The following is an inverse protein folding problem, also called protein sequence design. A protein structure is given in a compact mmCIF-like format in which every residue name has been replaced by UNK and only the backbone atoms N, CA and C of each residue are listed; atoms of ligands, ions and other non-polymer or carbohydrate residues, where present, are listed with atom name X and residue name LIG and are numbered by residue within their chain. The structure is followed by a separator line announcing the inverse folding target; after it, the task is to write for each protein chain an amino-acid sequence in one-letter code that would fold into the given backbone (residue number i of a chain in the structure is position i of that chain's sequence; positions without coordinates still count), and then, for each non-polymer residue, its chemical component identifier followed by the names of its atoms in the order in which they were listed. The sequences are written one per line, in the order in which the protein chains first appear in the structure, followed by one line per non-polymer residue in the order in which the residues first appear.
data_IF_028478611217
#
_entry.id   IF_028478611217
#
_cell.length_a   1.000
_cell.length_b   1.000
_cell.length_c   1.000
_cell.angle_alpha   90.00
_cell.angle_beta   90.00
_cell.angle_gamma   90.00
#
_symmetry.space_group_name_H-M   'P 1'
#
loop_
_entity.id
_entity.type
_entity.pdbx_description
1 polymer ?
#
# COMPACT_ATOMS: atom_id res chain seq x y z
N UNK A 1 -6.93 4.24 -13.61
CA UNK A 1 -5.56 4.45 -12.84
C UNK A 1 -6.08 4.29 -11.28
N UNK A 2 -5.34 3.18 -10.17
CA UNK A 2 -5.33 2.94 -9.00
C UNK A 2 -4.35 3.57 -8.62
N UNK A 3 -5.21 4.39 -7.68
CA UNK A 3 -4.17 4.81 -6.33
C UNK A 3 -4.17 4.00 -4.93
N UNK A 4 -2.84 3.87 -4.87
CA UNK A 4 -2.52 3.01 -3.43
C UNK A 4 -1.71 4.19 -2.77
N UNK A 5 -1.67 3.80 -1.32
CA UNK A 5 -0.67 4.23 0.05
C UNK A 5 -0.19 3.55 0.56
N UNK A 6 0.73 3.31 0.68
CA UNK A 6 1.81 2.71 1.69
C UNK A 6 2.53 3.27 2.99
N UNK A 7 2.32 2.86 3.71
CA UNK A 7 2.88 3.37 5.13
C UNK A 7 3.66 2.25 5.58
N UNK A 8 4.94 2.67 6.28
CA UNK A 8 5.86 1.93 6.94
C UNK A 8 5.59 1.98 8.05
N UNK A 9 5.43 0.98 9.41
CA UNK A 9 5.24 1.24 10.76
C UNK A 9 6.25 2.22 11.04
N UNK A 10 6.62 3.32 11.94
CA UNK A 10 7.53 3.59 12.22
C UNK A 10 8.22 3.37 13.76
N UNK A 11 7.63 2.21 14.43
CA UNK A 11 7.87 1.58 15.57
C UNK A 11 8.68 0.14 14.81
N UNK A 12 9.13 -0.26 13.42
CA UNK A 12 9.50 -0.68 12.96
C UNK A 12 10.87 -0.93 12.81
N UNK A 13 12.12 -1.99 13.24
CA UNK A 13 13.60 -1.73 13.38
C UNK A 13 13.99 -1.51 12.12
N UNK A 14 13.86 -0.32 11.23
CA UNK A 14 14.88 0.25 10.26
C UNK A 14 15.20 1.82 10.45
N UNK A 15 15.89 2.23 9.08
CA UNK A 15 16.86 3.50 8.90
C UNK A 15 15.57 5.00 9.19
N UNK A 16 14.39 4.67 9.49
CA UNK A 16 13.11 5.40 10.00
C UNK A 16 12.22 5.45 8.75
N UNK A 17 10.99 5.92 8.78
CA UNK A 17 10.02 5.56 7.70
C UNK A 17 10.06 5.87 6.61
N UNK A 18 10.82 7.33 6.41
CA UNK A 18 11.16 7.95 5.73
C UNK A 18 12.15 6.83 4.29
N UNK A 19 13.03 6.47 5.04
CA UNK A 19 14.36 6.04 4.32
C UNK A 19 13.66 4.72 3.89
N UNK A 20 12.64 4.05 4.62
CA UNK A 20 12.09 2.85 3.98
C UNK A 20 10.96 2.95 3.07
N UNK A 21 10.61 3.81 2.73
CA UNK A 21 9.62 4.06 1.89
C UNK A 21 10.54 4.41 0.56
N UNK A 22 11.47 5.67 0.94
CA UNK A 22 12.59 5.88 -0.38
C UNK A 22 12.81 4.69 -1.17
N UNK A 23 13.47 3.56 -0.07
CA UNK A 23 13.87 1.91 -0.80
C UNK A 23 12.93 1.43 -1.25
N UNK A 24 11.73 1.53 -0.76
CA UNK A 24 10.29 0.91 -1.32
C UNK A 24 10.04 1.37 -2.37
N UNK A 25 10.34 2.63 -2.68
CA UNK A 25 10.38 3.63 -4.40
C UNK A 25 11.06 3.29 -4.94
N UNK A 26 12.27 3.38 -4.75
CA UNK A 26 13.45 2.80 -5.41
C UNK A 26 13.20 1.02 -6.17
N UNK A 27 13.28 0.58 -5.42
CA UNK A 27 13.01 -1.17 -5.45
C UNK A 27 11.82 -1.21 -6.77
N UNK A 28 10.52 -0.63 -6.62
CA UNK A 28 9.29 -0.78 -7.17
C UNK A 28 10.06 0.44 -8.63
N UNK A 29 11.10 0.79 -8.85
CA UNK A 29 11.26 1.50 -9.93
C UNK A 29 12.79 0.56 -10.59
N UNK A 30 13.22 -0.43 -9.79
CA UNK A 30 14.00 -1.39 -10.27
C UNK A 30 13.23 -2.22 -11.17
N UNK A 31 12.17 -2.87 -10.79
CA UNK A 31 11.09 -3.76 -11.57
C UNK A 31 10.54 -3.20 -12.38
N UNK A 32 11.21 -4.11 -13.23
CA UNK A 32 11.14 -3.89 -15.03
C UNK A 32 9.50 -3.78 -15.48
N UNK A 33 8.65 -4.53 -14.84
CA UNK A 33 7.44 -4.52 -14.89
C UNK A 33 6.81 -3.36 -13.99
N UNK A 34 7.09 -3.14 -13.03
CA UNK A 34 6.43 -2.28 -12.42
C UNK A 34 6.99 -0.34 -12.77
N UNK A 35 7.82 -0.39 -13.45
CA UNK A 35 9.10 0.74 -13.44
C UNK A 35 8.02 1.76 -14.55
N UNK A 36 7.34 1.05 -15.22
CA UNK A 36 6.19 1.80 -16.49
C UNK A 36 5.01 2.05 -16.50
N UNK A 37 4.27 0.99 -15.39
CA UNK A 37 3.03 1.21 -15.18
C UNK A 37 2.89 2.02 -13.52
N UNK A 38 3.62 2.27 -12.55
CA UNK A 38 4.02 2.64 -11.06
C UNK A 38 4.54 4.00 -11.07
N UNK A 39 3.58 5.16 -10.72
CA UNK A 39 4.41 6.31 -10.81
C UNK A 39 4.43 6.74 -8.94
N UNK A 40 5.22 6.70 -7.91
CA UNK A 40 5.43 6.83 -6.97
C UNK A 40 5.99 8.02 -6.10
N UNK A 41 5.37 8.65 -5.66
CA UNK A 41 5.39 9.98 -4.48
C UNK A 41 5.35 10.25 -3.31
N UNK A 42 6.81 10.35 -1.99
CA UNK A 42 6.50 10.38 -1.11
C UNK A 42 5.52 11.46 -0.62
N UNK A 43 4.83 11.27 0.18
CA UNK A 43 4.38 12.82 1.03
C UNK A 43 4.22 12.56 2.82
N UNK A 44 4.81 13.39 3.26
CA UNK A 44 5.23 13.78 4.85
C UNK A 44 3.49 14.74 4.72
N UNK A 45 2.96 13.89 5.55
CA UNK A 45 1.21 13.96 6.27
C UNK A 45 0.70 13.28 6.67
N UNK A 46 -0.43 13.40 7.33
CA UNK A 46 -1.26 12.82 8.23
C UNK A 46 -2.38 11.96 7.66
N UNK A 47 -2.46 10.82 7.65
CA UNK A 47 -3.33 9.49 7.31
C UNK A 47 -4.61 9.92 7.19
N UNK A 48 -5.10 9.73 6.19
CA UNK A 48 -6.45 9.89 5.65
C UNK A 48 -7.58 9.02 6.34
N UNK A 49 -7.23 8.44 7.23
CA UNK A 49 -8.28 7.76 8.08
C UNK A 49 -7.67 7.50 9.43
N UNK A 50 -7.85 8.56 9.84
CA UNK A 50 -8.04 9.10 11.72
C UNK A 50 -9.65 8.65 11.59
N UNK A 51 -10.54 7.61 11.95
CA UNK A 51 -11.73 8.00 12.32
C UNK A 51 -12.10 8.16 13.91
N UNK A 52 -11.38 9.65 14.51
CA UNK A 52 -11.96 9.58 15.45
C UNK A 52 -10.52 10.89 15.69
N UNK A 53 -11.49 12.26 16.13
CA UNK A 53 -10.77 13.21 15.86
C UNK A 53 -9.10 13.15 16.72
N UNK A 54 -8.42 14.45 16.28
CA UNK A 54 -8.17 15.79 16.53
C UNK A 54 -6.80 15.96 15.77
N UNK A 55 -6.93 17.34 15.30
CA UNK A 55 -5.80 18.10 14.74
C UNK A 55 -4.88 18.62 15.70
N UNK A 56 -4.24 17.40 16.04
CA UNK A 56 -2.99 18.24 16.98
C UNK A 56 -1.85 17.36 17.04
N UNK A 57 -0.80 18.10 16.05
CA UNK A 57 0.79 17.84 16.09
C UNK A 57 1.14 16.18 16.10
N UNK A 58 0.84 15.25 15.41
CA UNK A 58 1.77 14.07 15.61
C UNK A 58 3.00 14.55 14.67
N UNK A 59 3.80 13.89 14.89
CA UNK A 59 5.28 13.83 14.17
C UNK A 59 4.97 13.55 12.93
N UNK A 60 5.47 14.11 11.70
CA UNK A 60 5.17 13.74 10.45
C UNK A 60 5.37 11.62 9.91
N UNK A 61 4.27 11.49 9.89
CA UNK A 61 4.27 10.16 9.41
C UNK A 61 4.64 10.47 7.72
N UNK A 62 5.83 9.60 6.81
CA UNK A 62 5.63 9.02 6.22
C UNK A 62 4.59 8.49 5.02
N UNK A 63 4.60 8.78 3.89
CA UNK A 63 3.52 8.07 3.30
C UNK A 63 3.69 8.04 1.88
N UNK A 64 3.73 6.75 1.08
CA UNK A 64 3.71 7.12 -0.15
C UNK A 64 2.86 6.29 -1.14
N UNK A 65 2.35 7.45 -1.56
CA UNK A 65 1.64 7.54 -3.15
C UNK A 65 1.97 6.96 -4.32
N UNK A 66 1.11 5.73 -4.54
CA UNK A 66 1.21 5.26 -5.55
C UNK A 66 0.20 4.91 -6.86
N UNK A 67 0.52 5.95 -7.36
CA UNK A 67 -0.61 5.94 -8.98
C UNK A 67 -0.03 4.58 -9.91
N UNK A 68 -1.22 4.15 -10.01
CA UNK A 68 -1.09 2.40 -10.90
C UNK A 68 -1.95 2.03 -11.74
N UNK A 69 -1.28 1.71 -13.11
CA UNK A 69 -1.86 2.27 -14.56
C UNK A 69 -2.47 1.01 -14.11
N UNK A 70 -3.92 0.83 -15.06
CA UNK A 70 -4.82 -0.20 -15.03
C UNK A 70 -4.82 -1.38 -15.48
N UNK A 71 -3.66 -1.63 -16.00
CA UNK A 71 -2.80 -2.94 -16.44
C UNK A 71 -2.19 -3.64 -15.53
N UNK A 72 -2.23 -2.88 -14.38
CA UNK A 72 -0.72 -3.80 -13.26
C UNK A 72 -2.33 -4.22 -12.30
N UNK A 73 -2.16 -5.70 -12.13
CA UNK A 73 -2.67 -6.17 -11.23
C UNK A 73 -2.11 -6.06 -9.61
N UNK A 74 -3.35 -5.93 -8.20
CA UNK A 74 -3.12 -5.78 -6.89
C UNK A 74 -1.99 -7.04 -7.01
N UNK A 75 -2.06 -8.01 -7.34
CA UNK A 75 -1.10 -9.30 -7.14
C UNK A 75 0.24 -8.90 -7.05
N UNK A 76 0.43 -8.13 -8.06
CA UNK A 76 2.05 -8.21 -8.63
C UNK A 76 2.49 -6.25 -8.34
N UNK A 77 1.98 -5.38 -7.26
CA UNK A 77 2.32 -4.78 -6.47
C UNK A 77 2.72 -5.12 -5.27
N UNK A 78 1.84 -6.34 -4.58
CA UNK A 78 2.10 -6.92 -3.37
C UNK A 78 3.36 -7.60 -3.35
N UNK A 79 3.16 -8.85 -4.62
CA UNK A 79 4.34 -9.16 -4.62
C UNK A 79 5.77 -8.55 -4.33
N UNK A 80 6.28 -7.76 -5.15
CA UNK A 80 7.09 -6.67 -4.94
C UNK A 80 7.32 -6.24 -3.56
N UNK A 81 6.49 -5.54 -3.07
CA UNK A 81 6.55 -4.90 -1.52
C UNK A 81 6.83 -6.84 -0.47
N UNK A 82 6.54 -7.60 -0.99
CA UNK A 82 6.87 -8.82 -0.05
C UNK A 82 8.60 -9.34 -0.28
N UNK A 83 8.71 -8.92 -1.91
CA UNK A 83 10.05 -9.20 -1.84
C UNK A 83 11.20 -8.03 -1.84
N UNK A 84 10.47 -6.91 -1.76
CA UNK A 84 11.06 -6.13 -0.71
C UNK A 84 11.34 -6.06 0.95
N UNK A 85 10.52 -6.45 1.25
CA UNK A 85 10.54 -6.93 2.80
C UNK A 85 11.31 -8.27 2.85
N UNK A 86 11.36 -9.69 2.26
CA UNK A 86 11.96 -10.38 1.83
C UNK A 86 13.57 -9.89 1.85
N UNK A 87 13.62 -9.17 1.27
CA UNK A 87 15.29 -8.45 0.83
C UNK A 87 15.76 -7.76 2.14
N UNK A 88 15.29 -7.65 3.46
CA UNK A 88 15.53 -7.33 4.19
C UNK A 88 15.86 -8.48 5.30
N UNK A 89 16.94 -7.38 6.28
CA UNK A 89 17.34 -8.90 7.44
C UNK A 89 16.05 -8.48 8.70
N UNK A 90 15.48 -7.71 8.32
CA UNK A 90 13.96 -7.38 9.49
C UNK A 90 13.28 -6.74 8.78
N UNK A 91 11.82 -7.31 8.54
CA UNK A 91 10.87 -7.30 7.43
C UNK A 91 10.38 -5.47 8.43
N UNK A 92 10.33 -4.44 7.63
CA UNK A 92 9.74 -3.89 8.25
C UNK A 92 7.84 -3.79 8.48
N UNK A 93 7.30 -3.83 8.82
CA UNK A 93 5.43 -4.09 8.50
C UNK A 93 5.39 -2.75 7.64
N UNK A 94 4.51 -3.08 6.78
CA UNK A 94 3.98 -2.17 6.17
C UNK A 94 2.32 -1.99 6.16
N UNK A 95 1.98 -0.54 5.80
CA UNK A 95 0.38 -0.77 5.54
C UNK A 95 -0.20 -0.50 4.31
N UNK A 96 -0.81 -1.18 3.65
CA UNK A 96 -1.32 -1.27 1.91
C UNK A 96 -2.56 -0.58 2.30
N UNK A 97 -2.84 0.62 1.83
CA UNK A 97 -4.38 1.19 1.41
C UNK A 97 -4.89 1.72 0.21
N UNK A 98 -6.09 1.09 -0.14
CA UNK A 98 -6.70 1.28 -1.27
C UNK A 98 -7.77 1.68 -1.26
N UNK A 99 -8.19 2.93 -1.26
CA UNK A 99 -9.25 3.90 -0.61
C UNK A 99 -10.26 3.28 0.22
N UNK A 100 -11.10 2.82 0.58
CA UNK A 100 -11.89 2.36 1.97
C UNK A 100 -11.19 0.94 2.60
N UNK A 101 -10.30 0.36 2.27
CA UNK A 101 -9.31 -0.98 2.01
C UNK A 101 -8.14 -0.78 2.53
N UNK A 102 -7.58 -0.54 4.11
CA UNK A 102 -6.43 -1.03 4.22
C UNK A 102 -5.96 -2.53 5.00
N UNK A 103 -5.01 -2.85 4.67
CA UNK A 103 -4.65 -4.15 4.85
C UNK A 103 -2.84 -3.99 5.35
N UNK A 104 -2.73 -4.77 6.43
CA UNK A 104 -1.21 -4.55 7.26
C UNK A 104 0.12 -5.75 6.82
N UNK A 105 0.79 -5.89 6.45
CA UNK A 105 1.61 -6.46 5.93
C UNK A 105 3.08 -6.64 6.82
N UNK A 106 2.89 -7.97 7.45
CA UNK A 106 4.46 -7.82 8.28
C UNK A 106 5.63 -8.91 7.83
N UNK A 107 5.35 -9.41 6.38
CA UNK A 107 5.75 -10.09 5.72
C UNK A 107 6.15 -11.55 5.89
N UNK A 108 5.07 -12.21 6.55
CA UNK A 108 4.50 -13.47 7.29
C UNK A 108 3.43 -13.90 6.53
N UNK A 109 3.31 -13.09 5.64
CA UNK A 109 2.24 -13.21 4.37
C UNK A 109 2.75 -14.13 2.76
N UNK A 110 4.23 -13.97 2.73
CA UNK A 110 4.58 -14.41 1.74
C UNK A 110 4.89 -16.23 1.91
N UNK A 111 4.91 -16.74 3.19
CA UNK A 111 4.78 -18.12 3.59
C UNK A 111 3.20 -18.69 3.18
N UNK A 112 2.23 -18.22 3.46
CA UNK A 112 0.78 -18.16 3.22
C UNK A 112 -0.27 -17.85 1.69
N UNK A 113 -0.02 -18.59 1.10
CA UNK A 113 -0.34 -18.52 -0.56
C UNK A 113 -2.18 -18.31 -0.10
N UNK A 114 -2.77 -19.18 0.77
CA UNK A 114 -3.90 -18.58 0.66
C UNK A 114 -4.16 -17.44 1.12
N UNK A 115 -3.93 -16.93 2.09
CA UNK A 115 -3.73 -15.20 2.71
C UNK A 115 -3.13 -14.40 2.06
N UNK A 116 -2.50 -14.68 1.26
CA UNK A 116 -2.10 -14.16 0.03
C UNK A 116 -3.49 -13.70 -1.24
N UNK A 117 -3.57 -14.83 -1.44
CA UNK A 117 -5.34 -14.50 -2.27
C UNK A 117 -6.11 -13.72 -1.73
N UNK A 118 -6.81 -14.01 -0.61
CA UNK A 118 -7.54 -12.92 0.15
C UNK A 118 -7.15 -11.52 -0.20
N UNK A 119 -5.74 -11.54 0.44
CA UNK A 119 -5.25 -9.71 0.51
C UNK A 119 -5.62 -9.36 -1.28
N UNK A 120 -4.99 -10.09 -2.34
CA UNK A 120 -5.22 -9.75 -3.12
C UNK A 120 -6.63 -9.19 -3.89
N UNK A 121 -7.62 -10.45 -3.42
CA UNK A 121 -8.74 -10.39 -4.37
C UNK A 121 -9.68 -9.01 -3.32
N UNK A 122 -9.53 -8.86 -1.83
CA UNK A 122 -9.71 -7.60 -1.49
C UNK A 122 -9.42 -6.37 -1.79
N UNK A 123 -8.10 -6.25 -2.26
CA UNK A 123 -7.31 -4.91 -3.54
C UNK A 123 -7.84 -5.13 -4.29
N UNK A 124 -8.29 -6.41 -5.11
CA UNK A 124 -9.13 -5.91 -6.62
C UNK A 124 -10.42 -5.73 -6.38
N UNK A 125 -11.50 -6.22 -5.39
CA UNK A 125 -12.36 -5.66 -5.16
C UNK A 125 -12.76 -4.98 -4.61
N UNK A 126 -12.11 -3.90 -3.76
CA UNK A 126 -12.17 -2.95 -3.35
C UNK A 126 -12.28 -1.39 -4.68
N UNK A 127 -12.22 -1.88 -5.70
CA UNK A 127 -12.41 -0.74 -6.71
C UNK A 127 -13.83 -0.70 -6.77
N UNK A 128 -14.50 -1.38 -6.41
CA UNK A 128 -16.44 -1.73 -7.16
C UNK A 128 -16.89 -2.03 -6.19
N UNK A 129 -17.20 -0.83 -4.61
CA UNK A 129 -18.50 -0.59 -4.31
C UNK A 129 -19.06 0.83 -4.24
N UNK A 130 -19.28 0.97 -4.88
CA UNK A 130 -20.10 2.32 -5.03
C UNK A 130 -20.82 2.60 -7.02
N UNK A 131 -20.87 1.11 -7.34
CA UNK A 131 -21.93 0.77 -8.83
C UNK A 131 -23.00 -0.16 -8.10
N UNK A 132 -23.84 0.20 -7.42
CA UNK A 132 -25.31 -0.34 -7.13
C UNK A 132 -26.15 0.69 -6.48
N UNK A 133 -26.16 1.53 -6.50
CA UNK A 133 -27.19 2.81 -6.12
C UNK A 133 -27.58 4.05 -6.93
N UNK A 134 -28.02 3.60 -8.21
CA UNK A 134 -29.14 4.51 -9.05
C UNK A 134 -29.90 3.70 -9.78
N UNK A 135 -31.44 3.78 -9.63
CA UNK A 135 -32.22 3.55 -10.87
C UNK A 135 -33.14 2.58 -10.82
N UNK A 136 -34.52 2.98 -10.42
CA UNK A 136 -35.49 2.56 -11.02
C UNK A 136 -36.39 1.68 -10.04
N UNK A 137 -37.68 1.91 -9.91
CA UNK A 137 -39.01 2.89 -10.73
C UNK A 137 -39.96 3.46 -9.48
N UNK A 138 -40.43 4.55 -9.19
CA UNK A 138 -41.77 5.13 -8.93
C UNK A 138 -42.58 3.87 -9.46
#
# INVERSE_FOLDING_TARGET
MHEYELQVDPRGAGQGPESELRSLLLWLKEDESLRRAVRGRIRSGVPASAPHGTPMGSPGFDLLQLAVGSGLSAASLLFAVLQWQASRRRPPVVTVRRGPYEITLTGDEAGDADRLRRIVAALENGSGDEDGADGGTA
#
